data_IF_929412842209
#
_entry.id   IF_929412842209
#
_cell.length_a   1.000
_cell.length_b   1.000
_cell.length_c   1.000
_cell.angle_alpha   90.00
_cell.angle_beta   90.00
_cell.angle_gamma   90.00
#
_symmetry.space_group_name_H-M   'P 1'
#
loop_
_entity.id
_entity.type
_entity.pdbx_description
1 polymer ?
#
# COMPACT_ATOMS: atom_id res chain seq x y z
N UNK A 1 -4.36 -11.23 -23.18
CA UNK A 1 -2.26 -11.27 -22.93
C UNK A 1 -1.81 -10.34 -21.74
N UNK A 2 -1.24 -10.19 -20.63
CA UNK A 2 -0.79 -9.24 -20.20
C UNK A 2 0.32 -8.55 -20.77
N UNK A 3 0.60 -7.25 -21.21
CA UNK A 3 2.01 -7.11 -21.11
C UNK A 3 3.26 -6.40 -20.24
N UNK A 4 2.78 -7.33 -19.06
CA UNK A 4 3.81 -7.41 -17.96
C UNK A 4 5.12 -7.67 -18.62
N UNK A 5 5.91 -7.21 -17.62
CA UNK A 5 7.50 -8.27 -17.59
C UNK A 5 7.94 -9.76 -17.04
N UNK A 6 8.60 -10.48 -17.30
CA UNK A 6 8.68 -11.13 -16.46
C UNK A 6 9.39 -11.31 -15.28
N UNK A 7 9.29 -11.50 -14.11
CA UNK A 7 10.15 -10.95 -13.04
C UNK A 7 11.02 -12.24 -12.90
N UNK A 8 12.37 -12.27 -12.41
CA UNK A 8 13.15 -13.28 -12.08
C UNK A 8 14.46 -12.42 -11.20
N UNK A 9 13.42 -13.30 -9.94
CA UNK A 9 14.01 -13.07 -8.44
C UNK A 9 15.47 -14.37 -7.85
N UNK A 10 16.52 -14.03 -7.90
CA UNK A 10 17.58 -14.76 -7.68
C UNK A 10 17.53 -16.32 -8.48
N UNK A 11 17.58 -15.91 -10.08
CA UNK A 11 17.35 -16.94 -10.73
C UNK A 11 15.89 -17.39 -11.04
N UNK A 12 14.89 -17.23 -10.10
CA UNK A 12 13.25 -17.84 -10.21
C UNK A 12 12.58 -17.36 -11.11
N UNK A 13 12.20 -17.58 -11.48
CA UNK A 13 10.79 -16.94 -12.07
C UNK A 13 10.05 -16.72 -11.29
N UNK A 14 8.97 -15.48 -11.17
CA UNK A 14 7.89 -14.91 -9.98
C UNK A 14 6.87 -14.32 -10.44
N UNK A 15 5.46 -15.48 -11.00
CA UNK A 15 4.45 -15.06 -11.37
C UNK A 15 3.63 -13.98 -11.07
N UNK A 16 4.18 -13.89 -9.80
CA UNK A 16 3.15 -12.37 -8.86
C UNK A 16 4.09 -11.34 -8.69
N UNK A 17 5.20 -11.06 -9.27
CA UNK A 17 6.10 -10.00 -9.92
C UNK A 17 7.12 -9.50 -8.43
N UNK A 18 6.66 -8.92 -8.05
CA UNK A 18 7.43 -8.15 -6.52
C UNK A 18 7.02 -8.50 -5.49
N UNK A 19 5.49 -8.85 -5.43
CA UNK A 19 4.78 -8.80 -4.67
C UNK A 19 5.16 -9.74 -3.50
N UNK A 20 5.04 -9.24 -2.33
CA UNK A 20 5.55 -10.09 -1.18
C UNK A 20 7.29 -10.01 -0.94
N UNK A 21 8.30 -9.27 -1.63
CA UNK A 21 9.38 -8.76 -1.60
C UNK A 21 9.53 -7.54 -1.05
N UNK A 22 10.56 -6.57 0.09
CA UNK A 22 10.91 -5.57 0.61
C UNK A 22 11.87 -5.20 -0.65
N UNK A 23 11.40 -3.56 -0.69
CA UNK A 23 12.68 -2.97 -1.90
C UNK A 23 13.79 -3.21 -1.07
N UNK A 24 13.61 -2.99 -0.18
CA UNK A 24 15.16 -2.98 0.50
C UNK A 24 15.85 -4.12 0.77
N UNK A 25 15.25 -5.12 0.68
CA UNK A 25 15.96 -6.28 0.17
C UNK A 25 16.81 -6.26 -0.72
N UNK A 26 16.69 -5.30 -2.21
CA UNK A 26 16.65 -5.52 -3.08
C UNK A 26 18.36 -5.50 -3.05
N UNK A 27 19.50 -6.51 -3.94
CA UNK A 27 20.58 -5.67 -4.32
C UNK A 27 20.89 -5.05 -5.38
N UNK A 28 20.37 -5.44 -6.89
CA UNK A 28 20.54 -4.76 -7.92
C UNK A 28 19.01 -5.20 -8.44
N UNK A 29 18.36 -4.49 -9.76
CA UNK A 29 17.63 -4.78 -10.75
C UNK A 29 18.22 -4.33 -12.02
N UNK A 30 18.01 -5.45 -12.89
CA UNK A 30 18.95 -5.39 -13.98
C UNK A 30 17.19 -5.54 -15.19
N UNK A 31 17.06 -4.91 -16.12
CA UNK A 31 16.16 -4.68 -17.12
C UNK A 31 16.07 -5.76 -18.42
N UNK A 32 16.43 -6.54 -18.84
CA UNK A 32 16.57 -7.21 -20.48
C UNK A 32 15.32 -6.63 -20.98
N UNK A 33 15.90 -6.10 -22.29
CA UNK A 33 14.90 -5.53 -23.05
C UNK A 33 15.23 -6.22 -24.76
N UNK A 34 16.76 -7.02 -24.95
CA UNK A 34 16.90 -7.40 -26.00
C UNK A 34 16.62 -9.05 -26.35
N UNK A 35 16.12 -9.08 -27.49
CA UNK A 35 15.98 -10.34 -27.42
C UNK A 35 16.89 -11.57 -27.47
N UNK A 36 18.13 -11.46 -27.56
CA UNK A 36 19.47 -12.17 -26.96
C UNK A 36 19.68 -12.45 -25.92
N UNK A 37 19.27 -11.41 -24.87
CA UNK A 37 19.53 -11.72 -23.92
C UNK A 37 18.14 -11.75 -23.22
N UNK A 38 17.11 -12.04 -23.86
CA UNK A 38 15.64 -12.58 -23.33
C UNK A 38 15.09 -14.15 -23.55
N UNK A 39 16.16 -14.39 -24.32
CA UNK A 39 16.23 -15.64 -24.78
C UNK A 39 16.04 -16.97 -24.65
N UNK A 40 17.03 -17.18 -23.20
CA UNK A 40 17.09 -17.95 -22.09
C UNK A 40 15.65 -18.29 -21.28
N UNK A 41 14.59 -17.20 -21.18
CA UNK A 41 13.62 -17.22 -21.10
C UNK A 41 12.18 -17.73 -22.18
N UNK A 42 12.95 -17.83 -22.94
CA UNK A 42 11.21 -18.22 -24.29
C UNK A 42 10.60 -17.27 -24.50
N UNK A 43 9.44 -17.78 -25.09
CA UNK A 43 8.17 -16.78 -25.15
C UNK A 43 7.72 -16.15 -23.91
N UNK A 44 8.09 -16.23 -22.39
CA UNK A 44 7.63 -16.03 -21.79
C UNK A 44 8.37 -14.46 -21.27
N UNK A 45 10.13 -14.53 -21.95
CA UNK A 45 10.48 -13.21 -21.64
C UNK A 45 10.37 -11.79 -23.04
N UNK A 46 9.33 -12.49 -23.69
CA UNK A 46 8.81 -11.62 -25.21
C UNK A 46 8.71 -10.44 -24.41
N UNK A 47 8.19 -9.63 -23.62
CA UNK A 47 7.66 -8.68 -22.97
C UNK A 47 8.73 -7.56 -22.25
N UNK A 48 10.13 -8.23 -21.99
CA UNK A 48 11.10 -8.26 -21.58
C UNK A 48 11.45 -9.23 -20.39
N UNK A 49 12.68 -9.18 -19.47
CA UNK A 49 12.67 -9.41 -17.89
C UNK A 49 13.15 -8.70 -17.28
N UNK A 50 12.74 -8.91 -16.05
CA UNK A 50 13.36 -7.65 -15.02
C UNK A 50 14.12 -9.08 -13.72
N UNK A 51 15.02 -8.68 -13.88
CA UNK A 51 16.32 -9.32 -13.50
C UNK A 51 16.47 -8.56 -11.62
N UNK A 52 16.13 -9.60 -10.50
CA UNK A 52 16.53 -9.17 -9.23
C UNK A 52 17.25 -10.06 -8.43
N UNK A 53 18.44 -8.97 -7.69
CA UNK A 53 19.25 -9.99 -6.87
C UNK A 53 19.20 -9.51 -5.62
N UNK A 54 18.66 -10.13 -4.58
CA UNK A 54 18.62 -9.67 -3.53
C UNK A 54 19.89 -9.81 -2.58
N UNK A 55 19.57 -9.29 -1.45
CA UNK A 55 20.87 -9.04 -0.64
C UNK A 55 21.36 -10.39 0.60
N UNK A 56 22.28 -10.74 0.20
CA UNK A 56 22.83 -12.16 1.08
C UNK A 56 23.68 -11.54 2.22
N UNK A 57 24.48 -12.52 2.96
CA UNK A 57 24.91 -12.62 4.04
C UNK A 57 26.76 -12.17 3.53
N UNK A 58 27.64 -11.67 4.28
CA UNK A 58 29.13 -12.04 3.52
C UNK A 58 29.49 -12.06 4.75
N UNK A 59 30.64 -13.08 4.19
CA UNK A 59 31.87 -13.57 4.83
C UNK A 59 32.43 -12.87 5.60
N UNK A 60 32.79 -12.99 7.12
CA UNK A 60 33.87 -12.60 8.20
C UNK A 60 33.16 -10.89 8.88
N UNK A 61 32.10 -10.99 8.39
CA UNK A 61 31.19 -9.87 8.96
C UNK A 61 30.15 -9.97 9.76
N UNK A 62 29.84 -9.34 10.74
CA UNK A 62 28.64 -9.41 11.79
C UNK A 62 28.30 -7.99 11.46
N UNK A 63 26.81 -7.75 11.34
CA UNK A 63 26.44 -6.53 11.44
C UNK A 63 25.07 -6.55 12.17
N UNK A 64 24.40 -5.99 12.64
CA UNK A 64 22.85 -5.22 12.86
C UNK A 64 22.78 -4.03 12.31
N UNK A 65 21.45 -3.97 11.70
CA UNK A 65 21.66 -2.60 11.38
C UNK A 65 19.59 -2.42 11.48
N UNK A 66 19.53 -1.00 12.03
CA UNK A 66 18.20 -0.93 12.30
C UNK A 66 18.04 0.35 11.47
N UNK A 67 16.80 0.28 10.83
CA UNK A 67 16.23 1.28 10.04
C UNK A 67 15.13 1.82 10.52
N UNK A 68 14.70 3.20 10.87
CA UNK A 68 13.40 3.60 10.77
C UNK A 68 13.02 4.98 10.45
N UNK A 69 11.55 5.00 10.18
CA UNK A 69 11.34 5.65 9.36
C UNK A 69 9.67 6.23 9.12
N UNK A 70 9.78 7.75 10.01
CA UNK A 70 8.53 7.94 9.82
C UNK A 70 8.24 9.20 9.04
N UNK A 71 7.10 8.83 8.49
CA UNK A 71 6.24 10.40 7.30
C UNK A 71 5.26 10.70 7.96
N UNK A 72 4.76 11.63 7.56
CA UNK A 72 3.66 12.16 7.75
C UNK A 72 2.99 13.03 6.42
N UNK A 73 2.46 12.71 5.91
CA UNK A 73 1.60 12.72 4.71
C UNK A 73 0.25 13.84 4.68
N UNK A 74 0.20 15.05 3.90
CA UNK A 74 -0.85 16.08 4.27
C UNK A 74 -1.36 15.93 3.16
N UNK A 75 -2.99 16.85 2.58
CA UNK A 75 -3.74 17.03 1.28
C UNK A 75 -3.20 17.53 1.21
N UNK A 76 -2.63 17.73 -0.06
CA UNK A 76 -1.49 18.90 -1.06
C UNK A 76 -2.58 20.01 -1.58
N UNK A 77 -3.50 19.76 -1.92
CA UNK A 77 -5.09 20.84 -2.52
C UNK A 77 -5.91 20.49 -2.05
N UNK A 78 -6.99 20.85 -1.36
CA UNK A 78 -8.48 21.11 -1.44
C UNK A 78 -9.08 21.32 -2.47
N UNK A 79 -10.26 20.46 -2.87
CA UNK A 79 -11.14 21.95 -3.71
C UNK A 79 -11.95 22.50 -2.76
N UNK A 80 -12.14 23.57 -3.69
CA UNK A 80 -13.02 24.68 -3.40
C UNK A 80 -14.09 24.10 -3.56
N UNK A 81 -15.23 24.25 -2.16
CA UNK A 81 -16.65 24.06 -2.50
C UNK A 81 -17.18 25.00 -1.75
N UNK A 82 -18.76 25.13 -2.17
CA UNK A 82 -19.48 26.25 -1.57
C UNK A 82 -19.76 25.96 0.65
N UNK A 83 -19.29 26.90 1.10
CA UNK A 83 -19.29 26.92 2.67
C UNK A 83 -21.24 26.70 3.02
N UNK A 84 -21.49 26.67 4.32
CA UNK A 84 -22.70 26.51 3.94
C UNK A 84 -23.77 27.55 4.01
N UNK A 85 -23.22 28.70 4.51
CA UNK A 85 -23.61 30.37 4.21
C UNK A 85 -23.94 30.75 2.67
N UNK A 86 -22.93 30.14 1.61
CA UNK A 86 -23.02 30.82 0.33
C UNK A 86 -23.58 29.16 -0.58
N UNK A 87 -24.02 28.11 0.13
CA UNK A 87 -25.10 26.93 -0.48
C UNK A 87 -26.09 27.78 -0.21
N UNK A 88 -26.69 27.62 0.90
CA UNK A 88 -27.96 28.64 1.26
C UNK A 88 -28.61 29.47 0.66
N UNK A 89 -27.66 30.79 0.51
CA UNK A 89 -27.85 31.54 -0.17
C UNK A 89 -28.39 31.55 -1.44
N UNK A 90 -27.11 30.57 -2.33
CA UNK A 90 -27.27 30.13 -3.60
C UNK A 90 -28.78 29.56 -3.33
N UNK A 91 -29.50 28.84 -2.40
CA UNK A 91 -30.39 27.76 -2.79
C UNK A 91 -31.57 29.00 -2.81
N UNK A 92 -31.86 29.73 -2.16
CA UNK A 92 -32.63 29.89 -1.64
C UNK A 92 -32.84 31.46 -3.05
N UNK A 93 -31.73 31.41 -4.01
CA UNK A 93 -32.04 32.32 -5.35
C UNK A 93 -32.80 31.41 -5.91
N UNK A 94 -32.99 30.14 -6.38
CA UNK A 94 -33.65 29.13 -6.70
C UNK A 94 -35.09 29.00 -6.41
N UNK A 95 -35.00 28.49 -4.56
CA UNK A 95 -35.86 28.03 -3.56
C UNK A 95 -36.37 28.92 -2.87
N UNK A 96 -37.34 30.08 -2.94
CA UNK A 96 -37.58 31.15 -2.26
C UNK A 96 -37.71 30.63 -0.31
N UNK A 97 -36.98 31.55 0.53
CA UNK A 97 -37.49 31.29 1.57
C UNK A 97 -37.06 29.97 2.37
N UNK A 98 -36.49 28.82 1.27
CA UNK A 98 -35.94 27.53 2.38
C UNK A 98 -35.49 27.93 3.51
N UNK A 99 -34.58 28.59 3.22
CA UNK A 99 -33.05 28.48 4.99
C UNK A 99 -33.93 30.35 5.50
N UNK A 100 -33.90 30.39 6.66
CA UNK A 100 -34.43 31.67 6.93
C UNK A 100 -33.79 32.34 7.55
N UNK A 101 -33.95 33.65 7.75
CA UNK A 101 -32.91 34.52 8.38
C UNK A 101 -31.92 34.46 9.60
N UNK A 102 -32.29 33.55 10.45
CA UNK A 102 -31.51 32.91 11.76
C UNK A 102 -30.90 31.77 11.45
N UNK A 103 -31.21 30.99 10.35
CA UNK A 103 -30.91 29.92 9.49
C UNK A 103 -29.26 30.29 9.08
N UNK A 104 -30.01 31.30 8.15
CA UNK A 104 -28.36 32.15 7.33
C UNK A 104 -27.17 32.97 8.33
N UNK A 105 -27.96 33.41 9.16
CA UNK A 105 -26.62 33.77 10.67
C UNK A 105 -26.17 33.08 10.71
N UNK A 106 -26.98 31.74 11.34
CA UNK A 106 -26.22 30.41 12.09
C UNK A 106 -24.79 30.33 10.70
N UNK A 107 -25.37 30.20 9.89
CA UNK A 107 -24.34 29.39 8.73
C UNK A 107 -23.25 30.13 8.60
N UNK A 108 -23.54 31.90 8.55
CA UNK A 108 -22.78 32.58 8.47
C UNK A 108 -20.98 32.81 9.28
N UNK A 109 -22.07 32.26 10.89
CA UNK A 109 -21.42 32.52 12.14
C UNK A 109 -20.38 31.13 12.56
N UNK A 110 -20.57 30.15 11.28
CA UNK A 110 -20.10 28.46 12.10
C UNK A 110 -20.76 28.12 12.83
N UNK A 111 -21.93 28.31 13.02
CA UNK A 111 -21.88 27.62 14.70
C UNK A 111 -23.23 26.56 13.89
N UNK A 112 -23.78 26.44 13.08
CA UNK A 112 -23.91 25.58 12.22
C UNK A 112 -23.35 25.00 10.46
N UNK A 113 -23.75 23.91 10.09
CA UNK A 113 -23.28 22.90 8.94
C UNK A 113 -22.00 22.42 9.24
N UNK A 114 -21.42 21.81 8.01
CA UNK A 114 -20.02 20.80 7.81
C UNK A 114 -19.62 21.17 6.86
N UNK A 115 -18.19 21.16 7.02
CA UNK A 115 -17.06 20.99 6.24
C UNK A 115 -16.69 19.68 5.94
N UNK A 116 -17.77 19.00 4.90
CA UNK A 116 -17.22 17.40 4.71
C UNK A 116 -16.29 17.12 3.99
N UNK A 117 -15.16 17.91 3.73
CA UNK A 117 -13.74 17.79 2.89
C UNK A 117 -13.00 17.31 4.72
N UNK A 118 -13.00 18.39 4.67
CA UNK A 118 -12.68 18.40 6.55
C UNK A 118 -12.79 17.27 7.43
N UNK A 119 -14.00 16.53 7.53
CA UNK A 119 -14.37 15.81 8.16
C UNK A 119 -14.02 13.72 7.61
N UNK A 120 -13.72 13.80 6.26
CA UNK A 120 -13.00 12.96 5.58
C UNK A 120 -11.80 12.77 5.85
N UNK A 121 -10.88 13.67 5.61
CA UNK A 121 -9.35 14.41 5.54
C UNK A 121 -9.00 13.81 7.09
N UNK A 122 -7.37 13.84 7.11
CA UNK A 122 -7.07 13.80 8.43
C UNK A 122 -4.85 13.75 7.90
N UNK A 123 -4.51 13.67 8.66
CA UNK A 123 -3.11 14.58 8.52
C UNK A 123 -2.56 12.42 8.21
N UNK A 124 -1.98 11.56 7.24
CA UNK A 124 -1.81 10.08 7.02
C UNK A 124 -0.34 10.20 7.68
N UNK A 125 -0.30 8.96 8.57
CA UNK A 125 1.31 8.57 9.32
C UNK A 125 1.76 7.35 8.49
N UNK A 126 2.70 7.42 7.82
CA UNK A 126 3.72 6.16 7.43
C UNK A 126 4.99 5.81 8.23
N UNK A 127 4.91 4.93 9.22
CA UNK A 127 5.92 4.39 9.68
C UNK A 127 6.82 3.07 9.19
N UNK A 128 8.13 3.13 8.95
CA UNK A 128 8.54 1.87 8.48
C UNK A 128 9.89 1.58 9.81
N UNK A 129 9.87 0.07 9.98
CA UNK A 129 11.00 -0.22 10.94
C UNK A 129 11.31 -1.35 10.34
N UNK A 130 12.52 -1.86 10.25
CA UNK A 130 13.23 -2.55 9.71
C UNK A 130 14.37 -3.11 10.50
N UNK A 131 14.52 -4.04 10.82
CA UNK A 131 15.73 -4.78 11.68
C UNK A 131 16.28 -5.88 10.80
N UNK A 132 17.86 -5.50 10.58
CA UNK A 132 18.44 -6.39 9.53
C UNK A 132 19.77 -7.08 10.15
N UNK A 133 19.98 -8.49 10.61
CA UNK A 133 20.86 -9.52 11.08
C UNK A 133 21.71 -10.22 9.90
N UNK A 134 23.19 -9.75 9.71
CA UNK A 134 23.53 -10.07 8.84
C UNK A 134 25.29 -10.53 9.24
N UNK A 135 25.60 -11.98 8.46
CA UNK A 135 26.59 -12.32 9.11
C UNK A 135 27.72 -13.61 8.77
N UNK A 136 28.40 -14.51 8.82
CA UNK A 136 28.98 -15.30 8.33
C UNK A 136 30.52 -15.92 8.52
N UNK A 137 30.92 -16.94 8.13
CA UNK A 137 32.22 -17.34 8.30
C UNK A 137 32.53 -17.64 6.46
N UNK A 138 33.36 -17.64 6.06
CA UNK A 138 33.67 -18.84 4.84
C UNK A 138 33.23 -19.72 4.35
N UNK A 139 32.30 -20.60 4.90
CA UNK A 139 31.66 -21.10 4.44
C UNK A 139 29.71 -21.60 4.88
N UNK A 140 29.62 -20.41 6.02
CA UNK A 140 28.26 -20.30 5.92
C UNK A 140 28.04 -18.72 6.11
N UNK A 141 26.79 -18.17 5.44
CA UNK A 141 26.75 -16.53 5.64
C UNK A 141 25.26 -16.44 6.03
N UNK A 142 24.60 -15.76 6.43
CA UNK A 142 23.39 -15.51 6.60
C UNK A 142 23.35 -13.61 6.41
N UNK A 143 21.74 -13.46 6.36
CA UNK A 143 20.92 -12.62 6.69
C UNK A 143 19.74 -12.90 6.78
N UNK A 144 19.31 -12.21 8.17
CA UNK A 144 17.51 -12.73 8.79
C UNK A 144 17.08 -10.28 8.65
N UNK A 145 16.19 -10.35 8.25
CA UNK A 145 15.37 -9.88 8.36
C UNK A 145 14.23 -9.31 8.61
N UNK A 146 13.47 -8.31 9.64
CA UNK A 146 11.84 -8.16 10.23
C UNK A 146 12.01 -6.83 9.76
N UNK A 147 10.84 -6.88 9.25
CA UNK A 147 10.24 -4.97 8.77
C UNK A 147 8.45 -4.97 9.20
N UNK A 148 8.33 -4.45 9.86
CA UNK A 148 6.99 -3.41 9.93
C UNK A 148 6.39 -2.38 8.84
N UNK A 149 5.98 -2.40 8.60
CA UNK A 149 5.14 -0.68 7.75
C UNK A 149 3.75 -0.48 7.87
N UNK A 150 3.45 0.85 8.44
CA UNK A 150 1.90 1.10 9.10
C UNK A 150 1.80 2.17 8.15
N UNK A 151 0.96 2.10 7.54
CA UNK A 151 0.05 3.21 6.53
C UNK A 151 -0.86 3.88 7.64
N UNK A 152 -1.17 4.83 7.71
CA UNK A 152 -2.54 5.53 7.84
C UNK A 152 -2.77 6.14 6.75
N UNK A 153 -3.71 6.95 5.68
CA UNK A 153 -3.99 7.30 4.62
C UNK A 153 -4.53 9.13 5.05
N UNK A 154 -4.49 10.05 4.08
CA UNK A 154 -5.13 10.78 4.47
C UNK A 154 -6.54 10.88 4.63
N UNK A 155 -7.19 9.77 4.10
CA UNK A 155 -8.87 9.92 4.19
C UNK A 155 -8.69 8.45 5.41
N UNK A 156 -9.73 9.16 6.51
CA UNK A 156 -10.00 8.40 7.63
C UNK A 156 -10.03 7.07 6.93
N UNK A 157 -10.41 6.11 7.74
CA UNK A 157 -10.44 4.89 8.12
C UNK A 157 -9.75 3.97 7.41
N UNK A 158 -8.53 4.41 5.83
CA UNK A 158 -7.71 4.29 4.92
C UNK A 158 -6.40 3.48 5.92
N UNK A 159 -6.09 2.32 6.36
CA UNK A 159 -4.99 1.91 6.64
C UNK A 159 -3.86 0.61 6.33
N UNK A 160 -2.69 0.77 6.07
CA UNK A 160 -2.68 -0.38 5.27
C UNK A 160 -1.15 -1.00 6.43
N UNK A 161 -1.04 -1.92 7.09
CA UNK A 161 -0.12 -2.55 7.71
C UNK A 161 0.78 -3.93 7.35
N UNK A 162 1.76 -4.18 7.04
CA UNK A 162 2.61 -5.17 6.74
C UNK A 162 3.55 -5.75 7.79
N UNK A 163 3.24 -7.00 7.92
CA UNK A 163 4.59 -7.80 8.28
C UNK A 163 5.47 -8.53 7.31
N UNK A 164 6.76 -8.31 7.43
CA UNK A 164 7.70 -9.23 6.42
C UNK A 164 8.99 -9.86 7.38
N UNK A 165 8.60 -10.66 7.13
CA UNK A 165 10.55 -11.64 7.68
C UNK A 165 11.11 -12.41 6.69
N UNK A 166 12.43 -12.14 6.75
CA UNK A 166 12.75 -12.64 5.55
C UNK A 166 14.15 -13.61 6.34
N UNK A 167 14.63 -14.51 5.96
CA UNK A 167 15.98 -15.63 6.23
C UNK A 167 16.74 -15.69 4.97
N UNK A 168 17.49 -15.53 4.49
CA UNK A 168 18.49 -16.37 3.52
C UNK A 168 19.85 -16.44 4.29
N UNK A 169 20.10 -18.08 3.43
CA UNK A 169 21.45 -18.74 4.20
C UNK A 169 22.19 -19.25 3.37
N UNK A 170 23.37 -18.86 3.09
CA UNK A 170 24.18 -19.70 1.99
C UNK A 170 24.82 -20.61 3.06
N UNK A 171 25.56 -21.77 2.49
CA UNK A 171 26.41 -22.92 3.37
C UNK A 171 27.29 -23.53 2.26
N UNK A 172 28.66 -24.27 2.47
CA UNK A 172 29.41 -24.51 1.79
C UNK A 172 28.99 -25.93 2.80
N UNK A 173 28.30 -26.90 2.55
CA UNK A 173 28.00 -28.15 3.26
C UNK A 173 29.49 -29.08 3.49
N UNK A 174 29.91 -29.18 1.97
CA UNK A 174 31.79 -30.13 1.73
C UNK A 174 31.94 -29.43 0.31
N UNK A 175 33.13 -29.60 0.32
CA UNK A 175 33.72 -28.97 -0.87
C UNK A 175 33.34 -28.82 -2.28
N UNK A 176 32.40 -30.13 -2.53
CA UNK A 176 31.41 -30.13 -3.50
C UNK A 176 29.87 -29.94 -3.24
N UNK A 177 29.54 -29.88 -2.55
CA UNK A 177 28.03 -29.34 -2.06
C UNK A 177 27.88 -28.04 -1.57
N UNK A 178 27.32 -26.89 -2.31
CA UNK A 178 26.54 -25.59 -1.35
C UNK A 178 25.08 -26.22 -1.32
N UNK A 179 24.73 -25.19 -0.26
CA UNK A 179 23.20 -24.70 -0.09
C UNK A 179 22.82 -23.39 -0.07
N UNK A 180 21.85 -23.23 -0.91
CA UNK A 180 20.97 -21.52 -0.27
C UNK A 180 19.91 -22.13 -0.52
N UNK A 181 19.33 -21.46 0.98
CA UNK A 181 17.92 -21.17 1.50
C UNK A 181 17.43 -20.14 1.66
N UNK A 182 16.07 -19.61 1.08
CA UNK A 182 15.62 -18.56 1.34
C UNK A 182 14.38 -18.50 1.66
N UNK A 183 13.82 -17.77 2.34
CA UNK A 183 12.71 -17.78 2.72
C UNK A 183 11.57 -16.31 3.16
N UNK A 184 10.80 -15.90 2.77
CA UNK A 184 10.20 -15.17 2.64
C UNK A 184 9.09 -15.20 2.69
N UNK A 185 8.05 -14.62 3.95
CA UNK A 185 7.19 -14.35 4.73
C UNK A 185 6.29 -12.96 5.02
N UNK A 186 4.85 -12.64 4.29
CA UNK A 186 4.69 -11.43 4.25
C UNK A 186 3.06 -11.67 5.01
N UNK A 187 2.46 -10.56 5.72
CA UNK A 187 0.76 -11.00 6.62
C UNK A 187 0.72 -9.31 6.11
N UNK A 188 -0.07 -8.85 5.26
CA UNK A 188 -0.61 -7.43 4.51
C UNK A 188 -1.60 -7.36 5.08
N UNK A 189 -2.44 -6.46 6.13
CA UNK A 189 -3.89 -6.42 6.47
C UNK A 189 -4.30 -4.79 5.83
N UNK A 190 -4.76 -4.46 5.15
CA UNK A 190 -5.32 -3.63 4.50
C UNK A 190 -6.72 -3.12 4.63
N UNK A 191 -6.96 -2.09 5.47
CA UNK A 191 -8.39 -1.59 5.69
C UNK A 191 -8.74 -0.28 4.48
N UNK A 192 -9.80 -0.43 4.17
CA UNK A 192 -10.42 0.78 3.52
C UNK A 192 -11.81 0.66 4.02
N UNK A 193 -12.54 1.95 2.97
CA UNK A 193 -13.61 2.53 3.23
C UNK A 193 -13.73 2.13 1.79
N UNK A 194 -13.96 1.04 1.16
CA UNK A 194 -14.35 0.43 0.31
C UNK A 194 -15.70 0.97 -0.34
N UNK A 195 -15.49 2.00 -1.19
CA UNK A 195 -16.92 2.37 -2.14
C UNK A 195 -16.99 0.98 -3.27
N UNK A 196 -18.16 0.77 -3.06
CA UNK A 196 -18.22 0.02 -4.97
C UNK A 196 -18.08 1.02 -6.37
N UNK A 197 -17.48 0.98 -7.31
CA UNK A 197 -17.87 2.15 -8.50
C UNK A 197 -18.96 2.41 -8.55
N UNK A 198 -20.13 1.98 -7.73
CA UNK A 198 -21.13 2.41 -8.03
C UNK A 198 -21.72 3.53 -7.03
N UNK A 199 -21.06 3.62 -6.23
CA UNK A 199 -21.65 4.71 -4.85
C UNK A 199 -20.57 5.46 -5.29
N UNK A 200 -19.28 6.11 -5.90
CA UNK A 200 -18.27 6.96 -6.06
C UNK A 200 -17.30 7.00 -5.31
N UNK A 201 -16.29 7.87 -5.54
CA UNK A 201 -15.14 8.40 -4.81
C UNK A 201 -15.75 9.08 -3.29
N UNK A 202 -15.15 8.67 -1.81
CA UNK A 202 -15.73 9.60 -0.87
C UNK A 202 -15.67 10.91 -1.13
N UNK A 203 -14.44 11.39 -2.00
CA UNK A 203 -14.46 12.60 -2.07
C UNK A 203 -15.04 13.29 -2.49
N UNK A 204 -15.53 12.61 -3.81
CA UNK A 204 -16.71 13.05 -4.75
C UNK A 204 -18.11 13.15 -3.73
N UNK A 205 -18.16 12.08 -3.17
CA UNK A 205 -19.40 12.16 -2.31
C UNK A 205 -19.73 13.18 -1.70
N UNK A 206 -18.68 13.21 -0.88
CA UNK A 206 -18.29 14.73 0.56
C UNK A 206 -18.64 16.02 0.08
N UNK A 207 -17.74 16.17 -1.48
CA UNK A 207 -17.89 17.41 -2.16
C UNK A 207 -19.30 17.84 -2.85
N UNK A 208 -20.46 16.63 -2.67
CA UNK A 208 -21.20 16.83 -3.51
C UNK A 208 -22.70 17.04 -1.94
N UNK A 209 -22.05 16.72 -1.55
CA UNK A 209 -23.00 16.60 0.18
C UNK A 209 -23.48 17.74 0.27
N UNK A 210 -24.96 18.08 0.66
CA UNK A 210 -25.16 19.99 1.25
C UNK A 210 -24.59 20.01 2.22
N UNK A 211 -23.78 21.13 2.41
CA UNK A 211 -22.88 22.00 3.22
C UNK A 211 -23.58 22.24 4.49
N UNK A 212 -24.75 22.65 4.97
CA UNK A 212 -25.81 22.92 5.78
C UNK A 212 -26.61 22.20 5.79
N UNK A 213 -26.06 20.11 6.05
CA UNK A 213 -26.27 19.62 7.04
C UNK A 213 -25.45 19.64 8.04
N UNK A 214 -25.93 18.93 9.08
CA UNK A 214 -25.18 18.33 10.27
C UNK A 214 -24.48 17.12 9.90
N UNK A 215 -23.71 16.25 10.64
CA UNK A 215 -23.59 14.89 11.06
C UNK A 215 -24.68 13.93 11.32
N UNK A 216 -25.05 14.25 12.11
CA UNK A 216 -26.13 13.44 12.83
C UNK A 216 -27.35 13.84 13.45
N UNK A 217 -28.30 13.47 12.98
CA UNK A 217 -29.80 13.62 13.21
C UNK A 217 -30.20 13.58 15.26
N UNK A 218 -30.71 14.28 15.63
CA UNK A 218 -30.75 14.30 17.01
C UNK A 218 -31.27 12.52 17.63
N UNK A 219 -32.03 11.96 17.01
CA UNK A 219 -32.32 10.28 17.04
C UNK A 219 -30.71 9.59 17.16
N UNK A 220 -29.50 10.34 16.79
CA UNK A 220 -28.12 9.69 16.73
C UNK A 220 -28.04 8.95 15.24
N UNK A 221 -29.46 8.99 14.30
CA UNK A 221 -29.07 8.64 12.96
C UNK A 221 -28.14 9.44 12.24
N UNK A 222 -27.37 8.83 10.90
CA UNK A 222 -26.39 10.18 9.79
C UNK A 222 -27.80 10.82 9.40
N UNK A 223 -27.69 12.06 8.77
CA UNK A 223 -28.06 13.11 7.77
C UNK A 223 -28.60 12.21 6.77
N UNK A 224 -29.55 12.74 6.27
CA UNK A 224 -29.59 12.24 4.44
C UNK A 224 -29.90 13.48 3.79
N UNK A 225 -29.34 13.55 2.68
CA UNK A 225 -29.26 14.84 1.90
C UNK A 225 -30.47 14.88 1.08
N UNK A 226 -31.59 15.82 1.57
CA UNK A 226 -32.77 16.26 0.47
C UNK A 226 -32.43 17.49 -0.79
N UNK A 227 -31.37 17.82 -0.68
CA UNK A 227 -30.81 18.63 -1.51
C UNK A 227 -30.74 18.11 -2.77
N UNK A 228 -29.61 17.00 -2.65
CA UNK A 228 -29.41 16.28 -4.00
C UNK A 228 -30.76 15.84 -4.75
N UNK A 229 -30.33 16.16 -6.23
CA UNK A 229 -30.90 15.05 -7.30
C UNK A 229 -31.07 13.92 -6.70
N UNK A 230 -29.72 13.10 -6.37
CA UNK A 230 -29.69 11.83 -6.32
C UNK A 230 -29.45 11.32 -4.90
N UNK A 231 -29.68 10.00 -3.94
CA UNK A 231 -29.78 9.31 -3.25
C UNK A 231 -28.11 9.78 -2.71
N UNK A 232 -27.71 10.22 -1.83
CA UNK A 232 -26.49 10.51 -1.59
C UNK A 232 -26.09 9.68 -0.33
N UNK A 233 -25.17 9.27 0.25
CA UNK A 233 -25.22 8.37 1.70
C UNK A 233 -24.17 9.50 2.44
N UNK A 234 -24.38 10.12 3.45
CA UNK A 234 -23.97 10.72 4.58
C UNK A 234 -22.19 10.23 4.52
N UNK A 235 -21.07 11.36 4.01
CA UNK A 235 -20.15 10.64 3.85
C UNK A 235 -19.40 9.85 5.22
N UNK A 236 -19.26 10.69 6.44
CA UNK A 236 -19.52 10.24 7.59
C UNK A 236 -19.50 8.85 7.81
N UNK A 237 -20.92 8.78 7.67
CA UNK A 237 -21.74 7.49 7.75
C UNK A 237 -21.13 6.33 6.82
N UNK A 238 -20.56 7.31 5.66
CA UNK A 238 -20.00 5.69 4.49
C UNK A 238 -18.64 5.17 5.23
N UNK A 239 -17.33 5.82 5.83
CA UNK A 239 -16.51 6.41 6.79
C UNK A 239 -16.55 5.16 7.85
N UNK A 240 -17.80 5.48 8.49
CA UNK A 240 -17.22 4.82 9.56
C UNK A 240 -18.48 2.82 9.29
N UNK A 241 -19.61 3.10 8.17
CA UNK A 241 -20.07 1.99 8.61
C UNK A 241 -20.27 0.86 7.22
N UNK A 242 -19.00 1.57 6.08
CA UNK A 242 -18.57 0.30 4.96
C UNK A 242 -17.71 0.46 4.70
N UNK A 243 -16.75 -0.16 5.92
CA UNK A 243 -15.39 -0.78 5.59
C UNK A 243 -14.44 -1.93 4.96
N UNK A 244 -14.04 -1.82 4.18
CA UNK A 244 -14.04 -3.15 3.74
C UNK A 244 -12.37 -3.52 4.27
N UNK A 245 -12.21 -4.77 4.48
CA UNK A 245 -10.57 -5.53 5.42
C UNK A 245 -9.96 -6.52 4.45
N UNK A 246 -8.74 -5.98 3.83
CA UNK A 246 -8.65 -7.44 2.67
C UNK A 246 -7.05 -7.79 3.73
N UNK A 247 -6.83 -8.90 3.83
CA UNK A 247 -5.78 -9.58 4.24
C UNK A 247 -5.15 -10.67 3.30
N UNK A 248 -3.79 -10.54 3.44
CA UNK A 248 -2.62 -11.09 2.32
C UNK A 248 -1.60 -11.63 3.01
N UNK A 249 -1.68 -12.69 2.76
CA UNK A 249 -0.50 -13.69 3.60
C UNK A 249 0.52 -14.65 2.22
N UNK A 250 1.62 -14.31 1.73
CA UNK A 250 2.74 -14.81 1.11
C UNK A 250 3.84 -15.13 2.02
N UNK A 251 3.84 -16.95 1.61
CA UNK A 251 5.01 -17.50 1.76
C UNK A 251 6.10 -17.97 0.24
N UNK A 252 7.07 -17.14 0.32
CA UNK A 252 8.05 -17.78 -0.86
C UNK A 252 9.27 -18.47 -0.16
N UNK A 253 9.47 -19.83 -0.24
CA UNK A 253 10.60 -20.47 0.19
C UNK A 253 11.36 -21.40 -1.44
N UNK A 254 12.22 -21.11 -0.95
CA UNK A 254 13.59 -21.44 -2.27
C UNK A 254 14.57 -21.98 -1.86
N UNK A 255 15.06 -23.32 -2.34
CA UNK A 255 16.40 -23.77 -1.57
C UNK A 255 16.81 -24.43 -2.50
N UNK A 256 18.15 -24.24 -2.80
CA UNK A 256 18.98 -24.02 -4.10
C UNK A 256 20.08 -24.98 -3.75
N UNK A 257 20.30 -26.29 -4.59
CA UNK A 257 21.38 -27.23 -4.47
C UNK A 257 22.50 -27.17 -5.43
N UNK A 258 24.13 -26.54 -4.92
CA UNK A 258 25.27 -26.06 -5.89
C UNK A 258 25.77 -27.90 -5.91
N UNK A 259 26.00 -28.38 -6.53
CA UNK A 259 26.78 -29.66 -6.85
C UNK A 259 28.09 -29.29 -7.91
N UNK A 260 29.21 -29.09 -7.16
CA UNK A 260 30.89 -29.08 -8.06
C UNK A 260 31.06 -30.73 -8.14
N UNK A 261 30.84 -31.10 -9.55
CA UNK A 261 31.23 -32.25 -9.94
C UNK A 261 32.56 -32.60 -10.57
N UNK A 262 33.33 -31.45 -11.34
CA UNK A 262 34.31 -31.89 -11.23
C UNK A 262 34.60 -30.68 -11.68
N UNK A 263 36.21 -29.63 -11.78
CA UNK A 263 36.46 -28.59 -12.20
C UNK A 263 35.97 -28.06 -13.70
N UNK A 264 34.79 -27.25 -13.44
CA UNK A 264 34.42 -26.22 -14.58
C UNK A 264 32.99 -27.48 -15.02
N UNK A 265 32.52 -28.37 -14.13
CA UNK A 265 31.52 -29.09 -14.09
C UNK A 265 30.21 -28.85 -13.05
N UNK A 266 29.40 -27.75 -12.91
CA UNK A 266 28.28 -27.74 -11.86
C UNK A 266 27.12 -28.01 -12.03
N UNK A 267 26.06 -28.72 -11.05
CA UNK A 267 24.83 -28.81 -11.46
C UNK A 267 24.28 -28.20 -10.38
N UNK A 268 22.88 -27.70 -10.63
CA UNK A 268 21.87 -26.69 -9.82
C UNK A 268 20.87 -27.19 -9.98
N UNK A 269 20.15 -27.38 -8.71
CA UNK A 269 18.76 -27.31 -8.52
C UNK A 269 17.98 -26.93 -7.78
#
# INVERSE_FOLDING_TARGET
RSNDPLYVIDGIVRESGLTGLNPEDIQSMQILKDASSTAIYGSRGANGVVLITTKTGKANVRQIMFDAQIGVGTVAKRYETLNPYEFATLYNTYRKETFSPEQLSAFQNGTAGTDWLDEIFQNGITQDYKLTLSGGSDKIQYILSGNYVGQEGVVKENTNKRYQARANITSQLTDWLHLTADVNASHNVKRSADFSAAKGNIVNIAMNYAPVLGIMNEDGTYTRDPYSAITQLNPVGLLNEQIGESMRDIVNAHIDLKFNILPGLTFTT
#
